data_IF_465307449081
#
_entry.id   IF_465307449081
#
_cell.length_a   1.000
_cell.length_b   1.000
_cell.length_c   1.000
_cell.angle_alpha   90.00
_cell.angle_beta   90.00
_cell.angle_gamma   90.00
#
_symmetry.space_group_name_H-M   'P 1'
#
loop_
_entity.id
_entity.type
_entity.pdbx_description
1 polymer ?
#
# COMPACT_ATOMS: atom_id res chain seq x y z
N UNK A 1 -35.10 39.60 13.22
CA UNK A 1 -35.68 38.50 13.25
C UNK A 1 -35.27 37.04 12.51
N UNK A 2 -34.23 36.35 13.02
CA UNK A 2 -34.00 34.86 12.23
C UNK A 2 -34.08 34.85 10.92
N UNK A 3 -32.57 34.35 10.12
CA UNK A 3 -32.30 33.78 9.16
C UNK A 3 -32.23 32.40 9.33
N UNK A 4 -33.12 31.86 9.05
CA UNK A 4 -33.60 30.53 9.15
C UNK A 4 -33.32 30.17 7.99
N UNK A 5 -32.16 29.28 7.54
CA UNK A 5 -32.03 28.29 6.86
C UNK A 5 -30.43 27.75 6.58
N UNK A 6 -29.66 28.05 8.03
CA UNK A 6 -28.67 27.21 7.74
C UNK A 6 -28.72 25.53 7.37
N UNK A 7 -27.52 25.40 5.65
CA UNK A 7 -27.93 23.82 5.82
C UNK A 7 -27.19 23.55 6.49
N UNK A 8 -27.72 22.87 7.91
CA UNK A 8 -27.08 21.58 8.67
C UNK A 8 -27.12 20.57 8.46
N UNK A 9 -25.91 20.25 7.86
CA UNK A 9 -25.57 18.70 7.24
C UNK A 9 -26.18 17.73 8.06
N UNK A 10 -27.54 16.75 7.93
CA UNK A 10 -28.28 15.54 8.74
C UNK A 10 -27.11 15.10 9.58
N UNK A 11 -27.06 15.16 10.54
CA UNK A 11 -26.49 14.57 11.64
C UNK A 11 -26.55 12.84 11.24
N UNK A 12 -27.63 12.41 11.17
CA UNK A 12 -27.77 11.08 10.36
C UNK A 12 -27.18 10.57 9.36
N UNK A 13 -26.43 11.28 8.37
CA UNK A 13 -25.40 10.75 7.51
C UNK A 13 -24.42 10.38 7.95
N UNK A 14 -23.69 10.72 9.03
CA UNK A 14 -22.59 10.69 9.65
C UNK A 14 -22.86 9.49 10.95
N UNK A 15 -23.54 9.54 11.51
CA UNK A 15 -24.38 8.27 12.27
C UNK A 15 -24.28 6.78 11.16
N UNK A 16 -24.80 7.00 10.12
CA UNK A 16 -25.19 5.64 8.91
C UNK A 16 -23.62 5.46 8.61
N UNK A 17 -22.77 6.38 8.06
CA UNK A 17 -21.35 6.03 7.96
C UNK A 17 -20.52 5.42 9.15
N UNK A 18 -21.05 6.28 10.02
CA UNK A 18 -20.29 5.34 11.24
C UNK A 18 -20.49 3.85 11.29
N UNK A 19 -21.99 3.89 11.63
CA UNK A 19 -22.37 2.07 11.54
C UNK A 19 -21.86 1.55 10.13
N UNK A 20 -21.43 1.87 9.12
CA UNK A 20 -21.16 1.51 7.90
C UNK A 20 -19.56 0.86 8.38
N UNK A 21 -19.16 1.84 8.53
CA UNK A 21 -18.12 1.77 8.79
C UNK A 21 -17.11 0.73 10.09
N UNK A 22 -17.93 0.50 11.20
CA UNK A 22 -18.08 -0.41 12.36
C UNK A 22 -18.46 -1.69 11.09
N UNK A 23 -19.38 -1.91 10.75
CA UNK A 23 -19.46 -3.20 9.84
C UNK A 23 -18.38 -3.56 8.79
N UNK A 24 -18.17 -2.64 8.47
CA UNK A 24 -16.70 -2.78 7.45
C UNK A 24 -15.53 -3.03 8.26
N UNK A 25 -15.12 -2.81 9.98
CA UNK A 25 -14.17 -2.89 10.29
C UNK A 25 -14.56 -4.39 11.06
N UNK A 26 -15.84 -5.09 10.96
CA UNK A 26 -16.32 -6.50 11.40
C UNK A 26 -15.63 -7.23 10.85
N UNK A 27 -16.02 -6.83 9.22
CA UNK A 27 -15.94 -8.02 7.94
C UNK A 27 -14.50 -7.64 7.55
N UNK A 28 -13.60 -6.90 7.53
CA UNK A 28 -12.15 -7.28 7.67
C UNK A 28 -11.23 -7.79 8.79
N UNK A 29 -11.71 -7.86 10.19
CA UNK A 29 -11.72 -9.09 11.00
C UNK A 29 -11.48 -10.59 11.00
N UNK A 30 -12.63 -10.16 10.34
CA UNK A 30 -13.62 -11.65 9.82
C UNK A 30 -12.31 -12.18 8.23
N UNK A 31 -11.85 -11.62 7.77
CA UNK A 31 -10.95 -11.75 7.02
C UNK A 31 -9.67 -12.30 7.39
N UNK A 32 -9.46 -12.65 8.45
CA UNK A 32 -8.27 -12.68 9.46
C UNK A 32 -8.30 -14.22 9.45
N UNK A 33 -9.49 -15.07 9.95
CA UNK A 33 -10.05 -16.28 10.07
C UNK A 33 -9.77 -17.24 8.59
N UNK A 34 -9.57 -16.23 7.25
CA UNK A 34 -9.53 -16.79 6.11
C UNK A 34 -8.25 -17.52 6.22
N UNK A 35 -8.03 -18.73 5.22
CA UNK A 35 -6.76 -19.15 4.75
C UNK A 35 -5.68 -18.49 4.44
N UNK A 36 -4.22 -18.40 4.62
CA UNK A 36 -3.64 -17.79 3.58
C UNK A 36 -3.46 -17.64 2.28
N UNK A 37 -4.19 -16.57 1.62
CA UNK A 37 -3.92 -17.19 0.08
C UNK A 37 -4.22 -15.71 -1.15
N UNK A 38 -4.24 -15.72 -1.97
CA UNK A 38 -4.37 -14.45 -2.72
C UNK A 38 -6.07 -13.62 -2.55
N UNK A 39 -6.70 -14.89 -2.23
CA UNK A 39 -8.61 -14.25 -2.04
C UNK A 39 -8.42 -13.50 -0.57
N UNK A 40 -7.81 -13.90 0.28
CA UNK A 40 -7.11 -13.45 1.76
C UNK A 40 -6.74 -11.94 1.62
N UNK A 41 -5.34 -12.08 0.54
CA UNK A 41 -4.65 -10.79 -0.11
C UNK A 41 -5.45 -9.85 -0.39
N UNK A 42 -6.71 -10.56 -1.31
CA UNK A 42 -7.51 -9.16 -2.15
C UNK A 42 -8.28 -8.77 -1.40
N UNK A 43 -9.16 -9.38 -0.34
CA UNK A 43 -9.80 -9.05 0.66
C UNK A 43 -9.75 -7.80 1.81
N UNK A 44 -8.36 -7.96 2.13
CA UNK A 44 -7.92 -7.49 2.83
C UNK A 44 -7.83 -5.41 2.03
N UNK A 45 -7.42 -6.03 1.19
CA UNK A 45 -6.83 -4.87 0.10
C UNK A 45 -8.34 -4.22 -0.02
N UNK A 46 -9.30 -5.37 -0.63
CA UNK A 46 -10.76 -4.38 -0.60
C UNK A 46 -10.91 -3.63 0.50
N UNK A 47 -11.08 -3.96 1.74
CA UNK A 47 -11.69 -3.54 2.43
C UNK A 47 -11.00 -2.26 3.26
N UNK A 48 -9.87 -1.92 2.99
CA UNK A 48 -8.67 -1.48 2.93
C UNK A 48 -9.00 0.03 2.50
N UNK A 49 -9.50 -0.35 0.99
CA UNK A 49 -9.60 0.71 0.05
C UNK A 49 -11.17 1.76 0.35
N UNK A 50 -11.85 0.28 0.64
CA UNK A 50 -13.54 1.06 1.10
C UNK A 50 -13.29 1.60 2.15
N UNK A 51 -12.60 1.21 3.31
CA UNK A 51 -12.77 2.00 4.43
C UNK A 51 -12.24 3.45 4.42
N UNK A 52 -11.26 3.63 3.28
CA UNK A 52 -10.56 4.49 3.17
C UNK A 52 -11.05 5.62 2.82
N UNK A 53 -11.88 4.64 1.79
CA UNK A 53 -12.43 5.54 0.83
C UNK A 53 -13.93 6.54 1.28
N UNK A 54 -14.33 5.60 2.29
CA UNK A 54 -15.44 6.40 2.87
C UNK A 54 -15.19 7.39 4.21
N UNK A 55 -13.87 7.33 4.57
CA UNK A 55 -13.19 8.28 5.41
C UNK A 55 -13.19 9.64 4.16
N UNK A 56 -12.76 9.58 3.67
CA UNK A 56 -11.68 10.40 2.53
C UNK A 56 -13.29 10.89 2.21
N UNK A 57 -14.38 10.34 1.65
CA UNK A 57 -15.59 10.73 1.48
C UNK A 57 -16.12 11.47 2.32
N UNK A 58 -16.50 11.07 3.28
CA UNK A 58 -17.79 11.74 4.24
C UNK A 58 -16.75 12.31 5.32
N UNK A 59 -15.79 12.01 6.40
CA UNK A 59 -15.14 12.37 7.34
C UNK A 59 -14.05 13.58 6.63
N UNK A 60 -13.66 13.75 5.28
CA UNK A 60 -12.70 14.55 4.89
C UNK A 60 -13.18 15.45 4.09
N UNK A 61 -14.64 15.29 3.93
CA UNK A 61 -15.72 15.92 2.89
C UNK A 61 -15.69 16.51 1.94
N UNK A 62 -14.99 15.48 1.36
CA UNK A 62 -14.34 15.67 -0.18
C UNK A 62 -15.79 15.63 -0.87
N UNK A 63 -16.88 15.30 -0.76
CA UNK A 63 -17.64 14.98 -1.57
C UNK A 63 -18.77 16.39 -1.72
N UNK A 64 -18.35 16.97 -0.40
CA UNK A 64 -18.76 18.64 -0.43
C UNK A 64 -18.20 20.13 -0.43
N UNK A 65 -16.82 19.59 -0.68
CA UNK A 65 -16.13 21.03 -0.82
C UNK A 65 -15.47 20.99 -2.48
N UNK A 66 -14.62 22.36 -2.31
CA UNK A 66 -13.58 22.98 -3.73
C UNK A 66 -12.93 21.33 -4.19
N UNK A 67 -12.82 21.67 -5.25
CA UNK A 67 -11.89 20.68 -5.94
C UNK A 67 -10.08 20.50 -5.41
N UNK A 68 -9.81 21.77 -5.07
CA UNK A 68 -8.72 22.06 -4.67
C UNK A 68 -8.60 21.56 -3.66
N UNK A 69 -9.21 21.39 -2.87
CA UNK A 69 -9.08 20.88 -1.51
C UNK A 69 -9.18 19.43 -1.56
N UNK A 70 -10.31 18.70 -2.47
CA UNK A 70 -9.90 17.52 -2.44
C UNK A 70 -7.97 16.97 -3.18
N UNK A 71 -7.88 17.76 -3.95
CA UNK A 71 -6.14 18.00 -5.12
C UNK A 71 -5.38 17.69 -3.53
N UNK A 72 -5.36 18.73 -2.94
CA UNK A 72 -4.88 18.38 -1.88
C UNK A 72 -4.29 17.81 -0.80
N UNK A 73 -5.59 17.26 -0.15
CA UNK A 73 -5.75 15.95 0.26
C UNK A 73 -4.93 14.50 -0.45
N UNK A 74 -6.16 14.49 -1.49
CA UNK A 74 -5.48 13.09 -2.47
C UNK A 74 -4.34 13.25 -3.03
N UNK A 75 -3.84 14.34 -3.30
CA UNK A 75 -2.76 15.15 -4.91
C UNK A 75 -1.54 14.36 -4.05
N UNK A 76 -1.31 14.11 -2.95
CA UNK A 76 0.01 13.73 -2.10
C UNK A 76 0.43 12.32 -2.41
N UNK A 77 -0.93 11.79 -1.61
CA UNK A 77 -0.91 10.43 -1.58
C UNK A 77 -0.60 9.54 -3.13
N UNK A 78 -1.16 10.51 -4.27
CA UNK A 78 -1.46 9.64 -5.61
C UNK A 78 -0.47 9.90 -6.30
N UNK A 79 0.65 11.34 -6.12
CA UNK A 79 2.09 11.72 -6.70
C UNK A 79 2.74 10.44 -6.24
N UNK A 80 2.75 9.94 -4.74
CA UNK A 80 3.45 9.13 -3.97
C UNK A 80 3.23 7.62 -4.89
N UNK A 81 2.01 7.22 -4.82
CA UNK A 81 1.68 6.29 -5.89
C UNK A 81 2.12 5.98 -6.90
N UNK A 82 2.01 6.69 -8.02
CA UNK A 82 2.77 6.87 -9.52
C UNK A 82 4.03 7.24 -9.67
N UNK A 83 4.79 7.32 -8.21
CA UNK A 83 6.57 7.65 -7.76
C UNK A 83 7.05 6.18 -8.05
N UNK A 84 6.37 5.39 -7.25
CA UNK A 84 6.47 4.28 -6.63
C UNK A 84 6.15 3.18 -7.60
N UNK A 85 5.18 3.11 -8.60
CA UNK A 85 4.98 2.70 -9.95
C UNK A 85 6.03 2.56 -10.78
N UNK A 86 6.67 4.44 -11.16
CA UNK A 86 7.28 4.22 -11.88
C UNK A 86 8.95 3.95 -11.62
N UNK A 87 9.47 3.79 -10.51
CA UNK A 87 10.31 3.26 -9.37
C UNK A 87 10.03 1.91 -9.59
N UNK A 88 9.35 0.89 -9.50
CA UNK A 88 9.21 -0.16 -9.35
C UNK A 88 9.46 -0.86 -10.77
N UNK A 89 8.72 0.15 -11.87
CA UNK A 89 9.05 -0.33 -13.50
C UNK A 89 10.67 0.23 -13.76
N UNK A 90 11.31 0.64 -13.55
CA UNK A 90 12.75 1.41 -13.65
C UNK A 90 13.55 0.30 -13.14
N UNK A 91 13.36 -0.19 -11.53
CA UNK A 91 14.35 -0.80 -11.64
C UNK A 91 13.98 -2.53 -11.85
N UNK A 92 13.06 -2.83 -12.20
CA UNK A 92 12.85 -3.96 -12.92
C UNK A 92 13.70 -4.25 -14.83
N UNK A 93 13.16 -3.13 -15.20
CA UNK A 93 13.84 -2.29 -16.71
C UNK A 93 15.75 -2.48 -15.90
N UNK A 94 16.20 -1.74 -15.47
CA UNK A 94 17.72 -2.18 -14.38
C UNK A 94 18.03 -3.16 -14.58
N UNK A 95 17.21 -3.84 -13.82
CA UNK A 95 17.52 -5.59 -13.44
C UNK A 95 17.41 -5.94 -14.55
N UNK A 96 16.58 -6.50 -15.57
CA UNK A 96 16.47 -6.92 -16.59
C UNK A 96 18.20 -6.95 -18.08
N UNK A 97 18.36 -5.33 -17.82
CA UNK A 97 19.43 -5.19 -18.43
C UNK A 97 20.72 -5.90 -18.09
N UNK A 98 21.43 -5.80 -16.42
CA UNK A 98 22.44 -6.02 -15.51
C UNK A 98 22.19 -7.98 -16.23
N UNK A 99 21.03 -8.39 -16.56
CA UNK A 99 20.80 -9.85 -16.94
C UNK A 99 21.57 -9.99 -18.40
N UNK A 100 20.77 -9.26 -18.92
CA UNK A 100 21.15 -9.23 -20.98
C UNK A 100 21.93 -8.98 -20.74
N UNK A 101 22.73 -7.80 -20.57
CA UNK A 101 23.60 -7.39 -21.35
C UNK A 101 25.36 -7.22 -20.13
N UNK A 102 24.91 -7.04 -19.00
CA UNK A 102 26.12 -7.28 -18.01
C UNK A 102 26.76 -8.79 -17.05
N UNK A 103 25.98 -9.76 -18.21
CA UNK A 103 26.23 -11.31 -17.49
C UNK A 103 25.63 -11.68 -16.19
N UNK A 104 25.20 -10.38 -15.69
CA UNK A 104 25.01 -10.81 -13.63
C UNK A 104 23.59 -12.24 -13.93
N UNK A 105 24.38 -12.91 -13.07
CA UNK A 105 23.62 -14.18 -12.41
C UNK A 105 22.16 -14.17 -12.05
N UNK A 106 20.88 -14.46 -12.70
CA UNK A 106 19.70 -13.98 -12.23
C UNK A 106 19.44 -14.73 -10.90
N UNK A 107 20.21 -15.90 -10.52
CA UNK A 107 19.93 -16.56 -9.19
C UNK A 107 21.23 -16.22 -8.06
N UNK A 108 21.65 -14.67 -8.79
CA UNK A 108 23.01 -14.70 -7.37
C UNK A 108 22.01 -14.42 -6.22
N UNK A 109 22.39 -15.50 -5.18
CA UNK A 109 22.45 -15.64 -3.84
C UNK A 109 23.30 -14.55 -3.13
N UNK A 110 22.97 -13.76 -1.89
CA UNK A 110 23.86 -13.13 -1.42
C UNK A 110 25.13 -13.70 -1.02
N UNK A 111 26.39 -13.53 -1.58
CA UNK A 111 27.40 -14.52 -0.68
C UNK A 111 27.72 -14.52 0.94
N UNK A 112 27.22 -15.60 1.35
CA UNK A 112 27.41 -15.66 3.00
C UNK A 112 29.32 -15.59 3.25
N UNK A 113 28.79 -14.96 5.01
CA UNK A 113 30.24 -14.70 5.39
C UNK A 113 31.10 -15.34 5.17
N UNK A 114 30.75 -16.73 4.99
CA UNK A 114 31.69 -18.34 5.15
C UNK A 114 32.52 -18.05 3.99
N UNK A 115 31.63 -17.83 2.71
CA UNK A 115 32.09 -17.51 1.24
C UNK A 115 33.20 -16.91 1.19
N UNK A 116 33.24 -15.48 1.75
CA UNK A 116 33.76 -14.34 1.44
C UNK A 116 35.21 -14.99 2.38
N UNK A 117 35.37 -15.91 3.23
CA UNK A 117 36.69 -16.22 3.76
C UNK A 117 37.05 -17.39 3.69
N UNK A 118 36.88 -18.29 3.15
CA UNK A 118 36.88 -19.71 2.91
C UNK A 118 37.57 -19.87 1.40
N UNK A 119 39.31 -19.85 2.02
CA UNK A 119 39.97 -20.13 0.73
C UNK A 119 41.23 -20.42 1.11
N UNK A 120 41.98 -20.01 2.41
CA UNK A 120 42.93 -19.79 2.62
C UNK A 120 44.04 -20.98 3.55
N UNK A 121 43.55 -21.67 4.18
CA UNK A 121 44.14 -22.99 5.48
C UNK A 121 43.97 -24.18 5.69
N UNK A 122 43.65 -24.57 3.86
CA UNK A 122 43.01 -26.26 4.27
C UNK A 122 44.75 -26.92 3.02
N UNK A 123 45.14 -26.01 2.29
CA UNK A 123 46.56 -26.88 1.77
C UNK A 123 47.98 -26.81 2.51
N UNK A 124 47.42 -26.50 3.85
CA UNK A 124 48.89 -26.03 4.21
C UNK A 124 49.83 -27.11 5.39
N UNK A 125 48.41 -28.25 5.38
CA UNK A 125 48.81 -29.61 6.69
C UNK A 125 49.15 -30.71 6.02
N UNK A 126 49.60 -30.14 4.41
CA UNK A 126 50.21 -32.00 4.12
C UNK A 126 51.58 -31.69 3.23
N UNK A 127 52.17 -31.15 4.20
CA UNK A 127 53.34 -31.20 3.67
C UNK A 127 54.99 -31.05 5.04
#
# INVERSE_FOLDING_TARGET
MSAEAGQQHPLGIYYKVWVLLFVLSAFSYATDFLQPGVFRWFLILLFMALKAGFIVAIFMHAFWERMALVLTILGPPIVLLLFIGFMASEGQYTWGTRIEYRGHDPNAQPLSVEDVHGGGHAEEEAH
#
